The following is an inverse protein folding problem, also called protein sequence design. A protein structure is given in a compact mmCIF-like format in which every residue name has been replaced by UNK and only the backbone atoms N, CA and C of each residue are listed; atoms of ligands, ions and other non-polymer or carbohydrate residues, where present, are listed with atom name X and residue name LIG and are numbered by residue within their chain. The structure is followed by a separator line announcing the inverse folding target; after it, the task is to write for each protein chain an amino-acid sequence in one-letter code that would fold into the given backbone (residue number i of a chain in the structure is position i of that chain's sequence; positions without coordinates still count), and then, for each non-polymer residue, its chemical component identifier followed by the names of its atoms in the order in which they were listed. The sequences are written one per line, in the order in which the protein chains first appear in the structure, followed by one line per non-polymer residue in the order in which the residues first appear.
data_IF_973972949207
#
_entry.id   IF_973972949207
#
_cell.length_a   1.000
_cell.length_b   1.000
_cell.length_c   1.000
_cell.angle_alpha   90.00
_cell.angle_beta   90.00
_cell.angle_gamma   90.00
#
_symmetry.space_group_name_H-M   'P 1'
#
loop_
_entity.id
_entity.type
_entity.pdbx_description
1 polymer ?
#
# COMPACT_ATOMS: atom_id res chain seq x y z
N UNK A 1 23.81 -17.36 -16.58
CA UNK A 1 22.67 -16.15 -16.53
C UNK A 1 22.98 -14.67 -17.20
N UNK A 2 22.20 -14.50 -17.76
CA UNK A 2 21.96 -13.24 -18.72
C UNK A 2 21.44 -11.83 -17.81
N UNK A 3 22.68 -10.86 -17.59
CA UNK A 3 22.05 -10.07 -17.08
C UNK A 3 21.14 -9.09 -17.22
N UNK A 4 20.12 -9.28 -17.04
CA UNK A 4 18.93 -8.42 -18.00
C UNK A 4 19.24 -6.62 -17.28
N UNK A 5 19.49 -6.17 -18.25
CA UNK A 5 19.60 -5.17 -17.56
C UNK A 5 18.10 -3.71 -17.90
N UNK A 6 17.38 -3.55 -16.44
CA UNK A 6 16.54 -3.68 -16.29
C UNK A 6 16.84 -1.89 -15.93
N UNK A 7 16.22 -1.20 -16.81
CA UNK A 7 15.91 0.18 -16.47
C UNK A 7 14.96 0.44 -16.33
N UNK A 8 14.82 1.66 -15.41
CA UNK A 8 13.49 2.71 -14.86
C UNK A 8 12.94 3.59 -15.92
N UNK A 9 11.80 3.54 -16.51
CA UNK A 9 11.54 5.26 -16.73
C UNK A 9 11.69 5.87 -16.21
N UNK A 10 12.36 6.96 -16.02
CA UNK A 10 11.75 8.23 -15.04
C UNK A 10 11.05 9.36 -15.30
N UNK A 11 10.26 9.23 -16.71
CA UNK A 11 9.74 10.42 -17.33
C UNK A 11 8.33 10.10 -16.44
N UNK A 12 8.00 9.15 -15.78
CA UNK A 12 7.01 8.62 -15.29
C UNK A 12 7.26 8.82 -13.17
N UNK A 13 8.44 9.79 -13.21
CA UNK A 13 8.62 9.99 -11.65
C UNK A 13 8.49 11.09 -11.60
N UNK A 14 8.30 12.15 -10.39
CA UNK A 14 8.03 13.45 -9.97
C UNK A 14 8.67 13.54 -8.07
N UNK A 15 9.26 13.94 -7.89
CA UNK A 15 9.88 14.49 -7.12
C UNK A 15 9.52 15.84 -5.86
N UNK A 16 9.16 16.00 -4.74
CA UNK A 16 8.46 17.02 -4.08
C UNK A 16 9.22 17.52 -2.86
N UNK A 17 9.45 18.46 -2.45
CA UNK A 17 10.03 18.93 -1.23
C UNK A 17 9.50 18.73 -0.67
N UNK A 18 9.68 17.82 0.93
CA UNK A 18 9.11 17.07 1.86
C UNK A 18 8.11 18.18 2.56
N UNK A 19 8.26 19.45 2.76
CA UNK A 19 7.12 20.24 3.11
C UNK A 19 6.58 21.54 2.72
N UNK A 20 7.05 21.40 1.26
CA UNK A 20 6.35 22.02 0.55
C UNK A 20 5.02 21.65 0.15
N UNK A 21 3.97 22.75 -0.50
CA UNK A 21 2.58 21.84 -1.13
C UNK A 21 3.17 20.88 -2.75
N UNK A 22 2.70 20.01 -2.63
CA UNK A 22 2.93 18.75 -3.97
C UNK A 22 1.46 18.56 -4.00
N UNK A 23 1.81 17.98 -5.72
CA UNK A 23 0.95 17.25 -6.52
C UNK A 23 0.40 16.12 -5.96
N UNK A 24 1.36 15.40 -5.05
CA UNK A 24 0.58 14.02 -4.25
C UNK A 24 -0.65 13.90 -4.04
N UNK A 25 -0.98 14.57 -3.18
CA UNK A 25 -2.43 14.40 -2.79
C UNK A 25 -3.18 14.87 -3.97
N UNK A 26 -3.35 16.06 -4.79
CA UNK A 26 -4.38 16.34 -5.93
C UNK A 26 -3.81 14.89 -7.01
N UNK A 27 -2.89 14.07 -7.19
CA UNK A 27 -2.71 12.60 -7.69
C UNK A 27 -3.28 11.26 -7.39
N UNK A 28 -3.35 11.28 -5.84
CA UNK A 28 -3.68 10.13 -5.49
C UNK A 28 -5.60 10.57 -5.35
N UNK A 29 -6.15 11.55 -4.73
CA UNK A 29 -7.42 12.08 -5.10
C UNK A 29 -7.89 12.29 -6.65
N UNK A 30 -7.34 11.82 -7.61
CA UNK A 30 -7.90 12.00 -9.02
C UNK A 30 -7.91 10.48 -9.31
N UNK A 31 -7.11 9.39 -8.55
CA UNK A 31 -7.46 7.95 -9.03
C UNK A 31 -8.75 7.63 -8.26
N UNK A 32 -9.18 5.88 -8.94
CA UNK A 32 -10.16 6.06 -8.78
C UNK A 32 -10.37 4.91 -7.26
N UNK A 33 -11.22 5.03 -6.19
CA UNK A 33 -11.00 4.36 -5.13
C UNK A 33 -10.36 2.94 -5.41
N UNK A 34 -11.23 1.83 -6.36
CA UNK A 34 -10.45 0.85 -6.50
C UNK A 34 -8.93 1.00 -6.73
N UNK A 35 -7.98 1.77 -7.44
CA UNK A 35 -7.31 1.86 -8.00
C UNK A 35 -5.97 2.18 -6.62
N UNK A 36 -6.40 2.66 -5.34
CA UNK A 36 -6.19 3.73 -4.42
C UNK A 36 -5.84 2.02 -3.34
N UNK A 37 -6.90 1.31 -3.50
CA UNK A 37 -7.43 0.08 -2.53
C UNK A 37 -5.91 -0.86 -2.83
N UNK A 38 -6.03 -0.79 -4.23
CA UNK A 38 -5.03 -1.94 -5.08
C UNK A 38 -3.34 -1.51 -4.31
N UNK A 39 -2.89 0.26 -4.61
CA UNK A 39 -1.54 0.63 -4.47
C UNK A 39 -1.47 0.71 -2.56
N UNK A 40 -2.45 0.56 -1.93
CA UNK A 40 -2.33 0.76 -0.74
C UNK A 40 -1.96 -0.95 -0.03
N UNK A 41 -2.81 -2.14 -0.74
CA UNK A 41 -2.59 -3.05 -0.42
C UNK A 41 -1.19 -3.83 -0.86
N UNK A 42 -0.53 -3.11 -2.04
CA UNK A 42 0.73 -3.31 -2.50
C UNK A 42 1.76 -2.89 -1.37
N UNK A 43 1.58 -1.69 -1.56
CA UNK A 43 2.41 -1.39 0.06
C UNK A 43 2.41 -1.71 1.06
N UNK A 44 0.63 -2.64 1.35
CA UNK A 44 0.94 -2.61 2.82
C UNK A 44 2.20 -4.25 2.67
N UNK A 45 2.32 -5.07 1.53
CA UNK A 45 2.80 -6.42 1.41
C UNK A 45 4.25 -5.77 1.18
N UNK A 46 4.23 -5.10 0.71
CA UNK A 46 5.96 -4.71 0.65
C UNK A 46 6.78 -4.21 1.90
N UNK A 47 6.00 -3.31 3.13
CA UNK A 47 6.53 -3.15 4.34
C UNK A 47 6.43 -3.97 5.21
N UNK A 48 4.89 -4.76 5.65
CA UNK A 48 4.69 -5.72 6.66
C UNK A 48 4.80 -7.04 5.96
N UNK A 49 4.34 -7.53 4.82
CA UNK A 49 4.34 -8.49 4.62
C UNK A 49 2.85 -9.65 4.58
N UNK A 50 3.32 -10.70 5.53
CA UNK A 50 2.35 -11.52 5.82
C UNK A 50 2.18 -11.33 7.71
N UNK A 51 3.64 -10.18 8.00
CA UNK A 51 3.18 -10.14 9.54
C UNK A 51 2.33 -8.59 9.45
N UNK A 52 1.18 -8.22 8.69
CA UNK A 52 0.70 -7.09 9.00
C UNK A 52 -0.43 -6.98 9.49
N UNK A 53 -0.62 -8.68 10.27
CA UNK A 53 -1.96 -7.81 11.11
C UNK A 53 -1.63 -8.33 12.39
N UNK A 54 -0.23 -9.01 12.55
CA UNK A 54 0.46 -9.32 13.95
C UNK A 54 0.44 -8.65 14.95
N UNK A 55 0.38 -7.04 14.81
CA UNK A 55 0.48 -6.15 15.93
C UNK A 55 -0.98 -5.48 16.29
N UNK A 56 -2.21 -5.89 15.44
CA UNK A 56 -3.55 -5.35 15.18
C UNK A 56 -3.96 -6.02 16.65
N UNK A 57 -4.30 -5.25 17.38
CA UNK A 57 -5.43 -5.54 18.58
C UNK A 57 -6.93 -6.15 18.12
N UNK A 58 -7.08 -7.45 17.93
CA UNK A 58 -8.61 -8.00 17.69
C UNK A 58 -9.83 -7.68 18.68
N UNK A 59 -10.39 -6.40 18.61
CA UNK A 59 -11.51 -6.08 19.36
C UNK A 59 -12.62 -6.58 19.01
N UNK A 60 -12.89 -7.57 18.27
CA UNK A 60 -14.04 -8.20 17.77
C UNK A 60 -13.17 -9.53 17.21
N UNK A 61 -13.89 -10.41 17.60
CA UNK A 61 -13.93 -11.49 17.50
C UNK A 61 -15.58 -12.94 17.69
N UNK A 62 -15.36 -13.65 16.49
CA UNK A 62 -16.39 -14.62 16.29
C UNK A 62 -16.28 -15.14 17.37
N UNK A 63 -17.28 -15.36 18.44
CA UNK A 63 -17.44 -16.07 19.42
C UNK A 63 -18.31 -17.49 18.79
N UNK A 64 -17.85 -18.81 18.87
CA UNK A 64 -18.80 -19.92 18.70
C UNK A 64 -19.09 -20.52 19.48
N UNK A 65 -20.81 -20.57 19.51
CA UNK A 65 -21.74 -20.74 20.91
C UNK A 65 -21.36 -22.24 20.91
N UNK A 66 -20.63 -22.70 22.06
CA UNK A 66 -21.14 -24.33 22.34
C UNK A 66 -22.22 -24.77 22.03
N UNK A 67 -21.93 -25.91 21.53
CA UNK A 67 -23.55 -26.72 21.56
C UNK A 67 -24.20 -27.04 22.81
N UNK A 68 -25.63 -26.92 23.09
CA UNK A 68 -26.40 -27.25 24.33
C UNK A 68 -26.61 -28.56 24.98
#
# INVERSE_FOLDING_TARGET
MKKTNLRIDKTALSTAPLFDESDIKAYWLAQTPRARLRHIETLRRINYGHRATTRLQRVLEIAQRAPS
#
